data_IF_486961314876
#
_entry.id   IF_486961314876
#
_cell.length_a   1.000
_cell.length_b   1.000
_cell.length_c   1.000
_cell.angle_alpha   90.00
_cell.angle_beta   90.00
_cell.angle_gamma   90.00
#
_symmetry.space_group_name_H-M   'P 1'
#
loop_
_entity.id
_entity.type
_entity.pdbx_description
1 polymer ?
#
# COMPACT_ATOMS: atom_id res chain seq x y z
N UNK A 1 12.59 -2.06 11.67
CA UNK A 1 11.87 -0.27 12.07
C UNK A 1 10.60 -0.23 12.59
N UNK A 2 10.70 0.21 13.63
CA UNK A 2 9.27 0.87 14.41
C UNK A 2 8.87 1.65 14.07
N UNK A 3 7.99 1.54 12.87
CA UNK A 3 7.40 2.46 12.03
C UNK A 3 5.75 2.53 12.37
N UNK A 4 5.41 3.09 12.65
CA UNK A 4 3.71 3.02 13.04
C UNK A 4 3.33 2.69 11.65
N UNK A 5 2.53 1.69 11.63
CA UNK A 5 1.58 1.60 10.44
C UNK A 5 0.02 1.59 10.42
N UNK A 6 -0.60 2.63 9.89
CA UNK A 6 -2.10 3.09 10.10
C UNK A 6 -2.76 2.41 9.39
N UNK A 7 -3.93 1.70 9.22
CA UNK A 7 -4.94 1.57 8.76
C UNK A 7 -6.00 2.55 8.28
N UNK A 8 -6.10 3.15 6.93
CA UNK A 8 -6.67 4.29 6.61
C UNK A 8 -6.62 4.97 7.36
N UNK A 9 -5.42 5.63 8.08
CA UNK A 9 -4.58 6.71 8.73
C UNK A 9 -3.76 7.19 8.01
N UNK A 10 -3.37 8.88 8.13
CA UNK A 10 -4.67 9.68 8.34
C UNK A 10 -5.86 9.87 7.02
N UNK A 11 -5.49 9.26 6.16
CA UNK A 11 -6.75 9.61 5.15
C UNK A 11 -7.06 7.74 5.21
N UNK A 12 -8.96 7.72 5.31
CA UNK A 12 -9.24 6.94 4.83
C UNK A 12 -9.77 6.54 3.35
N UNK A 13 -10.18 5.82 2.55
CA UNK A 13 -10.61 6.06 1.12
C UNK A 13 -12.20 6.31 1.61
N UNK A 14 -12.52 7.36 0.61
CA UNK A 14 -13.76 7.93 0.59
C UNK A 14 -14.34 7.70 -0.76
N UNK A 15 -15.07 7.19 -0.88
CA UNK A 15 -15.18 6.87 -2.57
C UNK A 15 -15.84 7.98 -3.36
N UNK A 16 -16.56 9.34 -2.73
CA UNK A 16 -16.37 10.56 -3.62
C UNK A 16 -15.17 11.08 -3.93
N UNK A 17 -14.25 10.98 -3.05
CA UNK A 17 -12.58 11.20 -3.14
C UNK A 17 -11.41 11.00 -4.48
N UNK A 18 -11.80 9.10 -3.66
CA UNK A 18 -11.31 8.21 -4.46
C UNK A 18 -11.23 7.83 -5.89
N UNK A 19 -10.51 7.89 -6.80
CA UNK A 19 -10.97 7.40 -8.34
C UNK A 19 -10.06 5.93 -8.66
N UNK A 20 -8.88 6.05 -8.14
CA UNK A 20 -8.23 5.10 -8.59
C UNK A 20 -8.63 3.16 -8.18
N UNK A 21 -8.71 2.99 -6.66
CA UNK A 21 -9.33 1.93 -6.23
C UNK A 21 -10.78 1.51 -6.48
N UNK A 22 -11.81 2.59 -6.24
CA UNK A 22 -13.43 2.35 -6.86
C UNK A 22 -13.35 2.12 -8.21
N UNK A 23 -12.72 2.71 -8.92
CA UNK A 23 -12.71 2.67 -10.44
C UNK A 23 -11.85 1.39 -10.96
N UNK A 24 -10.82 1.35 -10.87
CA UNK A 24 -9.75 1.19 -11.41
C UNK A 24 -9.14 -0.67 -10.52
N UNK A 25 -10.04 -1.03 -9.38
CA UNK A 25 -9.55 -1.89 -8.49
C UNK A 25 -10.77 -2.44 -8.25
N UNK A 26 -11.49 -2.20 -6.95
CA UNK A 26 -13.28 -2.58 -7.08
C UNK A 26 -13.84 -3.14 -7.52
N UNK A 27 -14.10 -1.82 -8.44
CA UNK A 27 -15.40 -1.73 -9.25
C UNK A 27 -14.73 -3.22 -10.67
N UNK A 28 -13.80 -3.49 -10.78
CA UNK A 28 -13.65 -4.62 -11.64
C UNK A 28 -13.91 -6.16 -10.84
N UNK A 29 -13.60 -5.92 -9.33
CA UNK A 29 -13.29 -7.38 -8.84
C UNK A 29 -12.11 -7.74 -8.69
N UNK A 30 -11.09 -6.97 -8.62
CA UNK A 30 -9.46 -6.64 -8.49
C UNK A 30 -9.22 -6.23 -7.15
N UNK A 31 -8.69 -7.33 -6.03
CA UNK A 31 -8.09 -7.03 -4.72
C UNK A 31 -6.82 -5.93 -5.25
N UNK A 32 -7.48 -4.94 -4.20
CA UNK A 32 -6.51 -3.63 -4.49
C UNK A 32 -6.12 -2.94 -3.24
N UNK A 33 -5.09 -2.55 -2.93
CA UNK A 33 -4.48 -1.88 -1.66
C UNK A 33 -4.29 -0.45 -2.37
N UNK A 34 -4.50 1.10 -1.36
CA UNK A 34 -3.69 1.97 -1.91
C UNK A 34 -2.43 2.68 -0.36
N UNK A 35 -1.05 2.18 -1.08
CA UNK A 35 -0.03 2.56 0.18
C UNK A 35 0.35 4.05 0.57
N UNK A 36 0.22 4.65 1.72
CA UNK A 36 0.76 6.01 1.40
C UNK A 36 2.26 6.03 2.90
N UNK A 37 2.81 6.60 1.76
CA UNK A 37 4.12 6.63 2.80
C UNK A 37 4.47 8.40 3.24
N UNK A 38 4.68 8.89 4.07
CA UNK A 38 5.15 10.25 4.85
C UNK A 38 6.05 10.42 4.30
N UNK A 39 6.14 11.48 3.36
CA UNK A 39 7.49 12.38 2.80
C UNK A 39 8.29 12.24 3.16
N UNK A 40 8.25 12.51 4.60
CA UNK A 40 9.65 12.76 5.39
C UNK A 40 10.62 12.13 5.84
N UNK A 41 9.39 10.43 5.49
CA UNK A 41 10.38 8.62 5.03
C UNK A 41 11.04 8.56 4.39
N UNK A 42 10.89 9.05 3.04
CA UNK A 42 11.26 8.83 1.87
C UNK A 42 12.49 10.07 1.22
N UNK A 43 12.71 10.82 1.96
CA UNK A 43 13.35 11.62 1.50
C UNK A 43 14.68 11.22 1.48
N UNK A 44 15.48 10.51 1.38
CA UNK A 44 16.67 10.18 1.01
C UNK A 44 16.67 8.62 0.35
N UNK A 45 17.04 9.00 -0.84
CA UNK A 45 17.54 7.43 -1.71
C UNK A 45 17.72 5.76 -1.28
N UNK A 46 18.49 6.16 0.05
CA UNK A 46 18.69 5.27 0.98
C UNK A 46 17.19 4.69 1.84
N UNK A 47 16.36 5.60 2.23
CA UNK A 47 15.02 5.36 2.79
C UNK A 47 14.18 4.98 2.39
N UNK A 48 13.84 5.31 0.58
CA UNK A 48 13.30 5.13 -0.29
C UNK A 48 13.40 3.36 -0.22
N UNK A 49 14.84 3.36 -0.71
CA UNK A 49 15.03 1.46 -0.83
C UNK A 49 15.02 1.16 0.17
N UNK A 50 15.18 1.59 1.38
CA UNK A 50 14.64 0.48 2.52
C UNK A 50 12.65 0.57 2.11
N UNK A 51 12.18 1.15 2.56
CA UNK A 51 10.59 1.06 2.39
C UNK A 51 10.54 -0.06 0.73
N UNK A 52 10.87 0.40 0.02
CA UNK A 52 10.86 -0.45 -1.57
C UNK A 52 11.01 -1.72 -1.11
N UNK A 53 12.26 -2.28 -0.30
CA UNK A 53 12.10 -3.57 0.17
C UNK A 53 11.81 -4.34 0.99
N UNK A 54 11.16 -3.21 1.81
CA UNK A 54 10.21 -4.05 3.00
C UNK A 54 8.42 -4.21 1.86
N UNK A 55 8.14 -3.73 1.39
CA UNK A 55 7.22 -3.37 0.31
C UNK A 55 7.27 -4.78 -0.43
N UNK A 56 8.33 -4.97 -1.29
CA UNK A 56 8.45 -6.54 -1.83
C UNK A 56 8.53 -7.45 -1.09
N UNK A 57 9.09 -7.62 -0.05
CA UNK A 57 8.90 -8.65 1.14
C UNK A 57 7.54 -9.17 1.42
N UNK A 58 6.84 -7.79 1.96
CA UNK A 58 5.36 -7.80 2.35
C UNK A 58 4.69 -8.52 1.15
N UNK A 59 4.68 -7.81 -0.10
CA UNK A 59 3.93 -8.55 -1.12
C UNK A 59 4.25 -9.95 -1.52
N UNK A 60 5.35 -10.55 -1.70
CA UNK A 60 5.78 -11.93 -2.03
C UNK A 60 4.93 -12.62 -1.13
N UNK A 61 4.54 -12.48 0.43
CA UNK A 61 4.49 -13.02 1.23
C UNK A 61 2.31 -13.07 0.81
N UNK A 62 2.30 -11.53 0.40
CA UNK A 62 0.53 -12.08 0.23
C UNK A 62 0.19 -12.74 -1.38
N UNK A 63 1.09 -12.61 -2.09
CA UNK A 63 1.23 -13.47 -3.13
C UNK A 63 0.83 -14.64 -3.18
N UNK A 64 1.55 -15.69 -2.27
CA UNK A 64 1.86 -16.80 -1.89
C UNK A 64 0.70 -17.02 -1.07
N UNK A 65 -0.07 -16.26 -0.32
CA UNK A 65 -1.46 -16.33 0.24
C UNK A 65 -1.95 -16.39 -0.97
N UNK A 66 -2.40 -15.36 -2.10
CA UNK A 66 -3.79 -15.37 -2.88
C UNK A 66 -3.86 -16.46 -3.67
N UNK A 67 -2.26 -16.87 -3.65
CA UNK A 67 -2.17 -18.20 -5.10
C UNK A 67 -2.62 -19.55 -4.08
N UNK A 68 -3.03 -19.30 -2.45
CA UNK A 68 -3.40 -20.95 -2.25
C UNK A 68 -5.15 -20.72 -2.23
N UNK A 69 -5.63 -19.82 -2.30
CA UNK A 69 -7.18 -19.44 -2.96
C UNK A 69 -7.61 -19.54 -3.63
#
# INVERSE_FOLDING_TARGET
MDDEVGDNQPYAIEDNVDYTIPLHGEGRGLPSVMIEIRQDRIRTAAAAAGWAAQLADVWLQIEAEAQRL
#
